data_IF_145862294117
#
_entry.id   IF_145862294117
#
_cell.length_a   1.000
_cell.length_b   1.000
_cell.length_c   1.000
_cell.angle_alpha   90.00
_cell.angle_beta   90.00
_cell.angle_gamma   90.00
#
_symmetry.space_group_name_H-M   'P 1'
#
loop_
_entity.id
_entity.type
_entity.pdbx_description
1 polymer ?
#
# COMPACT_ATOMS: atom_id res chain seq x y z
N UNK A 1 16.57 -18.47 -17.67
CA UNK A 1 16.99 -18.82 -16.27
C UNK A 1 16.21 -19.23 -15.61
N UNK A 2 16.56 -20.52 -14.85
CA UNK A 2 14.93 -20.99 -13.80
C UNK A 2 15.45 -19.73 -12.75
N UNK A 3 14.42 -19.20 -11.73
CA UNK A 3 14.18 -18.22 -11.43
C UNK A 3 14.22 -18.69 -9.76
N UNK A 4 15.41 -18.14 -9.38
CA UNK A 4 15.80 -18.89 -7.81
C UNK A 4 14.57 -18.28 -6.97
N UNK A 5 14.47 -19.53 -5.57
CA UNK A 5 13.40 -19.15 -4.38
C UNK A 5 13.58 -17.55 -3.28
N UNK A 6 15.19 -17.08 -3.94
CA UNK A 6 15.59 -16.00 -3.30
C UNK A 6 14.99 -14.71 -4.07
N UNK A 7 14.86 -15.04 -5.66
CA UNK A 7 14.01 -13.99 -6.47
C UNK A 7 12.56 -13.76 -6.45
N UNK A 8 12.29 -15.03 -6.21
CA UNK A 8 11.01 -15.08 -6.35
C UNK A 8 10.52 -14.27 -5.07
N UNK A 9 11.07 -14.44 -3.87
CA UNK A 9 10.58 -14.13 -2.47
C UNK A 9 10.74 -12.34 -2.82
N UNK A 10 12.28 -12.18 -3.08
CA UNK A 10 12.11 -10.87 -3.68
C UNK A 10 10.91 -9.85 -4.21
N UNK A 11 10.66 -10.50 -5.64
CA UNK A 11 10.02 -9.99 -6.39
C UNK A 11 8.80 -9.96 -5.85
N UNK A 12 8.18 -10.76 -4.94
CA UNK A 12 6.60 -10.74 -3.85
C UNK A 12 6.63 -9.47 -2.95
N UNK A 13 7.86 -9.40 -2.09
CA UNK A 13 8.67 -8.47 -1.55
C UNK A 13 7.70 -6.85 -2.23
N UNK A 14 8.54 -6.31 -3.37
CA UNK A 14 8.94 -5.61 -3.75
C UNK A 14 7.22 -5.48 -4.93
N UNK A 15 7.16 -5.80 -4.61
CA UNK A 15 5.19 -5.80 -5.65
C UNK A 15 4.64 -6.02 -4.77
N UNK A 16 4.96 -5.75 -3.38
CA UNK A 16 3.56 -6.17 -2.61
C UNK A 16 3.00 -7.39 -2.66
N UNK A 17 3.04 -8.22 -3.21
CA UNK A 17 2.14 -10.05 -3.20
C UNK A 17 2.07 -10.82 -2.14
N UNK A 18 1.52 -10.93 -1.58
CA UNK A 18 1.35 -12.17 -0.56
C UNK A 18 1.36 -13.52 -0.83
N UNK A 19 2.51 -13.72 -1.49
CA UNK A 19 2.93 -15.16 -1.97
C UNK A 19 3.70 -15.20 -0.64
N UNK A 20 3.87 -16.64 -0.05
CA UNK A 20 4.62 -17.43 0.63
C UNK A 20 4.81 -18.85 0.29
N UNK A 21 4.49 -18.89 -0.53
CA UNK A 21 4.78 -20.64 -1.11
C UNK A 21 5.70 -20.46 -2.70
N UNK A 22 7.12 -20.83 -2.68
CA UNK A 22 7.88 -20.59 -3.67
C UNK A 22 8.38 -21.49 -4.96
N UNK A 23 7.76 -22.48 -4.56
CA UNK A 23 8.11 -24.34 -4.83
C UNK A 23 6.93 -24.35 -6.47
N UNK A 24 7.76 -24.24 -7.69
CA UNK A 24 6.80 -24.89 -8.65
C UNK A 24 5.58 -26.06 -8.00
N UNK A 25 4.51 -26.30 -8.59
CA UNK A 25 3.94 -25.46 -9.73
C UNK A 25 2.74 -24.36 -8.76
N UNK A 26 3.36 -24.44 -7.37
CA UNK A 26 2.37 -23.30 -6.56
C UNK A 26 2.26 -22.23 -6.38
N UNK A 27 3.42 -21.54 -7.29
CA UNK A 27 4.37 -20.31 -6.97
C UNK A 27 3.37 -19.75 -8.14
N UNK A 28 3.43 -20.12 -9.48
CA UNK A 28 2.64 -20.09 -10.78
C UNK A 28 1.09 -20.09 -10.39
N UNK A 29 0.82 -21.27 -10.03
CA UNK A 29 -0.86 -20.93 -9.55
C UNK A 29 -1.60 -20.36 -8.78
N UNK A 30 -0.56 -19.31 -7.74
CA UNK A 30 -1.04 -18.16 -7.14
C UNK A 30 -0.72 -17.48 -7.62
N UNK A 31 0.45 -16.83 -8.34
CA UNK A 31 0.72 -15.53 -9.35
C UNK A 31 -0.63 -15.50 -10.07
N UNK A 32 -0.95 -16.59 -10.86
CA UNK A 32 -2.56 -16.64 -11.90
C UNK A 32 -3.57 -16.71 -11.18
N UNK A 33 -4.06 -17.00 -10.55
CA UNK A 33 -4.76 -16.53 -9.33
C UNK A 33 -4.76 -15.00 -9.33
N UNK A 34 -3.71 -14.67 -8.33
CA UNK A 34 -3.92 -13.16 -7.70
C UNK A 34 -4.16 -12.23 -8.80
N UNK A 35 -3.75 -12.62 -9.91
CA UNK A 35 -3.42 -11.82 -11.44
C UNK A 35 -5.14 -10.87 -11.42
N UNK A 36 -6.14 -11.82 -10.76
CA UNK A 36 -7.17 -11.62 -11.32
C UNK A 36 -7.62 -9.91 -10.11
N UNK A 37 -7.09 -9.65 -9.50
CA UNK A 37 -7.08 -8.97 -8.31
C UNK A 37 -5.79 -7.58 -8.22
N UNK A 38 -4.50 -8.25 -8.30
CA UNK A 38 -3.25 -7.42 -8.29
C UNK A 38 -2.53 -7.36 -9.95
N UNK A 39 -3.11 -7.65 -10.78
CA UNK A 39 -1.90 -7.85 -12.16
C UNK A 39 -0.79 -8.58 -11.62
N UNK A 40 -0.68 -9.78 -11.04
CA UNK A 40 0.67 -10.10 -10.36
C UNK A 40 1.39 -10.67 -11.95
N UNK A 41 0.79 -10.99 -13.01
CA UNK A 41 1.52 -11.45 -14.56
C UNK A 41 1.89 -11.01 -15.27
N UNK A 42 1.81 -9.13 -15.19
CA UNK A 42 2.40 -8.36 -16.14
C UNK A 42 3.51 -7.55 -15.04
N UNK A 43 3.48 -7.79 -13.47
CA UNK A 43 4.51 -7.38 -12.52
C UNK A 43 5.54 -8.13 -12.67
N UNK A 44 5.48 -9.97 -13.00
CA UNK A 44 6.47 -10.80 -12.70
C UNK A 44 6.91 -10.54 -14.29
N UNK A 45 6.63 -10.73 -15.40
CA UNK A 45 6.98 -10.58 -16.55
C UNK A 45 8.14 -9.28 -16.58
N UNK A 46 7.65 -8.16 -16.01
CA UNK A 46 8.19 -7.09 -16.08
C UNK A 46 9.99 -7.25 -14.91
N UNK A 47 9.95 -8.33 -13.82
CA UNK A 47 10.55 -8.40 -13.01
C UNK A 47 11.41 -9.56 -13.87
N UNK A 48 10.88 -10.10 -14.84
CA UNK A 48 11.97 -11.56 -15.89
C UNK A 48 12.44 -10.59 -17.12
N UNK A 49 11.99 -9.63 -17.73
CA UNK A 49 12.72 -8.90 -18.68
C UNK A 49 13.94 -8.43 -18.13
N UNK A 50 13.74 -7.79 -16.97
CA UNK A 50 15.18 -6.68 -16.28
C UNK A 50 15.96 -7.68 -15.53
N UNK A 51 15.72 -8.66 -14.93
CA UNK A 51 16.59 -9.87 -14.57
C UNK A 51 17.39 -10.11 -15.78
N UNK A 52 16.86 -10.79 -16.91
CA UNK A 52 17.64 -10.87 -17.78
C UNK A 52 18.45 -10.44 -18.30
N UNK A 53 18.30 -8.71 -17.92
CA UNK A 53 19.50 -8.31 -18.54
C UNK A 53 20.92 -8.14 -17.67
N UNK A 54 20.88 -9.33 -16.60
CA UNK A 54 21.71 -9.45 -15.51
C UNK A 54 22.53 -10.82 -16.57
N UNK A 55 23.96 -10.61 -16.60
CA UNK A 55 24.33 -12.20 -16.52
C UNK A 55 24.07 -13.38 -15.18
N UNK A 56 24.17 -13.31 -14.01
CA UNK A 56 23.73 -13.82 -13.55
C UNK A 56 22.71 -13.04 -12.21
N UNK A 57 21.69 -13.57 -11.30
CA UNK A 57 21.18 -13.18 -10.45
C UNK A 57 21.71 -12.32 -9.24
N UNK A 58 22.81 -13.01 -8.97
CA UNK A 58 23.78 -12.16 -8.18
C UNK A 58 24.09 -11.11 -8.50
N UNK A 59 24.50 -10.68 -9.65
CA UNK A 59 24.52 -9.22 -10.28
C UNK A 59 23.47 -8.09 -9.69
N UNK A 60 21.92 -8.80 -10.08
CA UNK A 60 21.51 -8.14 -9.79
C UNK A 60 20.64 -7.83 -8.40
N UNK A 61 21.14 -8.51 -7.61
CA UNK A 61 21.42 -8.66 -5.85
C UNK A 61 21.93 -7.31 -5.74
N UNK A 62 23.16 -7.28 -6.47
CA UNK A 62 24.55 -6.05 -5.95
C UNK A 62 24.02 -4.78 -6.46
N UNK A 63 23.44 -5.16 -8.10
CA UNK A 63 22.86 -3.83 -8.29
C UNK A 63 21.94 -3.07 -7.26
N UNK A 64 20.71 -3.71 -6.89
CA UNK A 64 19.71 -4.10 -5.88
C UNK A 64 20.39 -3.27 -4.34
N UNK A 65 21.39 -3.76 -3.94
CA UNK A 65 22.14 -3.45 -2.85
C UNK A 65 22.60 -2.06 -3.17
N UNK A 66 23.55 -2.27 -4.19
CA UNK A 66 24.48 -0.48 -4.34
C UNK A 66 23.43 0.68 -4.34
N UNK A 67 22.04 0.21 -4.91
CA UNK A 67 21.43 1.52 -5.21
C UNK A 67 20.41 1.47 -3.78
N UNK A 68 20.02 0.60 -2.98
CA UNK A 68 19.73 0.93 -1.50
C UNK A 68 20.34 1.40 -0.98
N UNK A 69 22.03 1.30 -0.58
CA UNK A 69 22.77 1.94 0.05
C UNK A 69 23.35 3.71 -0.43
N UNK A 70 23.07 3.46 -1.67
CA UNK A 70 23.86 5.19 -2.21
C UNK A 70 22.04 6.11 -2.01
N UNK A 71 21.13 5.53 -2.31
CA UNK A 71 19.96 6.06 -2.15
C UNK A 71 20.02 6.40 -0.31
N UNK A 72 20.17 5.20 0.67
CA UNK A 72 20.00 5.76 2.10
C UNK A 72 21.02 6.79 2.30
N UNK A 73 22.27 6.81 1.82
CA UNK A 73 23.71 7.35 2.46
C UNK A 73 23.04 8.66 1.75
N UNK A 74 22.68 9.51 0.27
CA UNK A 74 22.58 10.32 0.13
C UNK A 74 21.72 11.04 0.97
N UNK A 75 20.31 10.66 0.72
CA UNK A 75 19.24 11.14 2.27
C UNK A 75 19.94 11.58 3.43
N UNK A 76 20.80 10.47 3.87
CA UNK A 76 21.41 10.90 5.56
C UNK A 76 21.88 12.14 5.10
N UNK A 77 23.04 11.84 4.48
CA UNK A 77 24.13 13.19 4.36
C UNK A 77 23.41 14.16 4.09
N UNK A 78 22.32 14.49 3.30
CA UNK A 78 21.70 15.71 3.00
C UNK A 78 21.69 16.70 4.70
N UNK A 79 21.95 17.92 4.04
CA UNK A 79 21.99 18.88 5.19
C UNK A 79 20.68 19.32 5.61
N UNK A 80 19.87 19.12 4.67
CA UNK A 80 18.14 19.04 5.12
C UNK A 80 17.57 17.67 5.90
N UNK A 81 18.24 16.47 5.60
CA UNK A 81 17.76 15.38 6.73
C UNK A 81 18.35 15.51 7.98
N UNK A 82 19.83 16.39 7.77
CA UNK A 82 20.16 16.38 8.89
C UNK A 82 19.84 17.45 9.95
N UNK A 83 19.26 18.30 9.30
CA UNK A 83 18.43 19.39 10.00
C UNK A 83 16.54 19.03 10.32
N UNK A 84 16.58 18.47 9.84
CA UNK A 84 15.17 17.62 10.33
C UNK A 84 15.48 16.69 11.40
N UNK A 85 16.57 16.04 11.91
CA UNK A 85 16.78 14.86 12.65
C UNK A 85 16.83 15.98 13.69
N UNK A 86 17.84 17.42 14.01
CA UNK A 86 17.58 17.70 15.09
C UNK A 86 16.47 18.80 15.49
N UNK A 87 15.06 19.33 14.75
CA UNK A 87 14.45 19.97 14.38
C UNK A 87 13.26 19.35 15.94
N UNK A 88 12.76 20.17 16.85
CA UNK A 88 12.11 20.06 18.22
C UNK A 88 10.71 19.56 17.36
N UNK A 89 10.67 18.37 17.22
CA UNK A 89 9.04 17.51 16.97
C UNK A 89 7.78 18.34 17.56
N UNK A 90 8.09 18.91 18.98
CA UNK A 90 7.16 19.61 19.12
C UNK A 90 6.19 20.42 18.56
N UNK A 91 7.28 20.77 17.68
CA UNK A 91 6.52 22.20 16.57
C UNK A 91 5.73 21.38 15.17
N UNK A 92 5.52 20.18 15.62
CA UNK A 92 4.43 19.19 14.87
C UNK A 92 3.37 18.54 15.33
N UNK A 93 3.19 19.22 16.48
CA UNK A 93 2.31 18.93 17.07
C UNK A 93 0.82 18.93 16.37
N UNK A 94 0.06 17.98 16.80
CA UNK A 94 -1.75 18.03 15.92
C UNK A 94 -2.74 18.76 16.49
N UNK A 95 -3.41 19.23 16.33
CA UNK A 95 -4.57 19.90 16.59
C UNK A 95 -5.55 18.70 17.42
N UNK A 96 -5.93 17.58 16.68
CA UNK A 96 -6.68 16.74 16.61
C UNK A 96 -6.64 15.20 17.25
N UNK A 97 -6.09 15.22 18.61
CA UNK A 97 -5.54 14.54 19.21
C UNK A 97 -6.75 13.21 19.78
N UNK A 98 -7.62 13.53 19.94
CA UNK A 98 -8.49 12.40 20.57
C UNK A 98 -9.57 12.13 18.88
N UNK A 99 -9.34 11.70 18.27
CA UNK A 99 -10.35 10.94 16.63
C UNK A 99 -9.80 9.51 17.00
N UNK A 100 -10.56 8.51 16.21
CA UNK A 100 -10.59 7.20 16.68
C UNK A 100 -9.31 6.81 15.55
N UNK A 101 -8.40 5.81 16.64
CA UNK A 101 -7.06 5.75 15.64
C UNK A 101 -7.17 4.22 15.64
N UNK A 102 -8.21 3.39 15.83
CA UNK A 102 -8.25 2.37 15.11
C UNK A 102 -8.90 2.04 14.03
N UNK A 103 -8.45 1.12 13.21
CA UNK A 103 -8.85 0.89 11.92
C UNK A 103 -10.43 0.26 11.71
N UNK A 104 -10.96 0.43 10.42
CA UNK A 104 -12.34 0.11 10.32
C UNK A 104 -12.81 -0.92 10.38
N UNK A 105 -11.74 -1.88 10.24
CA UNK A 105 -12.24 -3.12 10.22
C UNK A 105 -12.67 -3.97 11.47
N UNK A 106 -14.16 -4.16 11.47
CA UNK A 106 -14.59 -4.10 12.40
C UNK A 106 -16.54 -4.43 12.10
N UNK A 107 -17.06 -5.51 12.60
CA UNK A 107 -18.60 -6.09 12.42
C UNK A 107 -19.42 -5.01 11.88
N UNK A 108 -19.32 -3.71 13.33
CA UNK A 108 -20.26 -2.24 13.10
C UNK A 108 -20.15 -2.18 11.73
N UNK A 109 -19.32 -2.03 11.05
CA UNK A 109 -18.92 -1.28 10.01
C UNK A 109 -19.25 -2.30 8.19
N UNK A 110 -19.50 -3.32 8.85
CA UNK A 110 -20.18 -4.12 7.74
C UNK A 110 -20.89 -3.69 6.57
N UNK A 111 -20.98 -3.55 5.46
CA UNK A 111 -21.82 -2.79 4.62
C UNK A 111 -22.21 -1.34 4.41
N UNK A 112 -21.38 -0.47 5.40
CA UNK A 112 -21.42 0.47 5.27
C UNK A 112 -20.26 1.00 4.40
N UNK A 113 -20.61 2.51 3.82
CA UNK A 113 -19.67 3.65 2.83
C UNK A 113 -18.82 4.15 3.38
N UNK A 114 -17.77 4.74 2.76
CA UNK A 114 -16.74 5.07 3.56
C UNK A 114 -16.25 6.12 2.12
N UNK A 115 -15.20 7.09 2.61
CA UNK A 115 -14.69 7.50 1.69
C UNK A 115 -13.26 8.03 2.60
N UNK A 116 -12.24 7.97 1.81
CA UNK A 116 -11.04 7.67 2.44
C UNK A 116 -10.00 8.83 1.75
N UNK A 117 -9.35 9.31 2.62
CA UNK A 117 -8.01 10.40 2.01
C UNK A 117 -6.85 9.42 2.55
N UNK A 118 -6.00 9.42 1.48
CA UNK A 118 -4.58 8.49 1.60
C UNK A 118 -3.33 9.62 1.06
N UNK A 119 -2.19 9.52 2.17
CA UNK A 119 -1.06 10.15 1.34
C UNK A 119 -0.25 8.92 0.93
N UNK A 120 -0.38 9.41 -0.73
CA UNK A 120 0.56 8.31 -1.62
C UNK A 120 1.58 8.65 -1.16
N UNK A 121 2.69 7.12 -1.06
CA UNK A 121 4.08 7.28 -0.80
C UNK A 121 4.29 8.00 0.35
N UNK A 122 3.69 7.97 1.50
CA UNK A 122 3.59 8.99 2.81
C UNK A 122 4.83 9.01 3.72
N UNK A 123 6.07 8.30 3.37
CA UNK A 123 7.05 8.55 4.09
C UNK A 123 8.16 9.12 3.33
N UNK A 124 7.59 8.87 1.74
CA UNK A 124 8.54 9.92 0.77
C UNK A 124 8.02 11.73 0.85
N UNK A 125 6.66 11.30 0.92
CA UNK A 125 5.84 12.38 0.69
C UNK A 125 5.68 13.45 1.75
N UNK A 126 5.79 12.89 3.12
CA UNK A 126 6.19 13.70 4.05
C UNK A 126 7.62 14.34 3.92
N UNK A 127 8.80 13.55 4.01
CA UNK A 127 10.17 14.31 3.53
C UNK A 127 10.26 15.19 2.38
N UNK A 128 9.90 14.48 1.23
CA UNK A 128 9.99 15.62 0.43
C UNK A 128 9.48 16.99 0.53
N UNK A 129 7.98 16.87 1.09
CA UNK A 129 7.44 18.44 1.37
C UNK A 129 8.16 19.16 2.72
N UNK A 130 8.72 18.06 3.08
CA UNK A 130 9.79 19.20 3.84
C UNK A 130 10.48 19.86 3.42
N UNK A 131 11.80 18.86 3.15
CA UNK A 131 12.71 19.41 1.96
C UNK A 131 13.28 18.44 1.10
N UNK A 132 13.39 19.52 -0.76
CA UNK A 132 13.34 18.99 -1.45
C UNK A 132 14.48 18.02 -2.07
N UNK A 133 15.64 18.91 -1.38
CA UNK A 133 17.20 18.31 -1.65
C UNK A 133 17.61 17.58 -1.03
N UNK A 134 16.34 16.89 0.40
CA UNK A 134 16.99 15.35 0.49
C UNK A 134 17.26 14.62 -0.55
N UNK A 135 16.32 14.38 -1.55
CA UNK A 135 16.18 13.76 -2.84
C UNK A 135 17.26 13.78 -3.88
N UNK A 136 18.49 13.79 -3.33
CA UNK A 136 19.68 14.72 -4.86
C UNK A 136 19.46 13.13 -4.98
N UNK A 137 19.88 13.04 -6.48
CA UNK A 137 20.22 11.59 -7.38
C UNK A 137 21.58 12.16 -8.10
N UNK A 138 22.08 10.97 -8.91
CA UNK A 138 23.40 11.31 -9.86
C UNK A 138 22.46 12.69 -10.73
N UNK A 139 21.18 12.48 -10.91
CA UNK A 139 20.85 13.13 -12.53
C UNK A 139 19.98 14.69 -11.93
N UNK A 140 20.67 14.92 -9.96
CA UNK A 140 19.56 15.48 -9.93
C UNK A 140 18.68 16.21 -9.23
N UNK A 141 18.08 16.57 -7.96
CA UNK A 141 16.77 16.62 -7.29
C UNK A 141 15.43 16.29 -7.98
N UNK A 142 15.03 15.03 -7.28
CA UNK A 142 14.24 14.51 -7.85
C UNK A 142 13.03 14.68 -7.22
N UNK A 143 11.99 14.63 -8.12
CA UNK A 143 10.48 15.51 -7.43
C UNK A 143 9.45 14.15 -7.09
N UNK A 144 9.75 12.70 -7.77
CA UNK A 144 9.32 11.83 -7.45
C UNK A 144 10.23 10.69 -6.78
N UNK A 145 9.23 9.51 -6.38
CA UNK A 145 10.17 8.83 -5.70
C UNK A 145 10.60 7.51 -6.83
N UNK A 146 10.30 7.57 -7.83
CA UNK A 146 10.46 7.23 -9.12
C UNK A 146 11.93 7.46 -9.81
N UNK A 147 12.08 8.90 -9.83
CA UNK A 147 12.71 10.01 -10.39
C UNK A 147 14.07 9.85 -9.43
N UNK A 148 13.87 9.89 -8.18
CA UNK A 148 14.81 9.75 -7.42
C UNK A 148 15.45 8.14 -7.61
N UNK A 149 15.00 7.38 -7.84
CA UNK A 149 15.68 5.85 -8.00
C UNK A 149 16.06 5.64 -8.88
N UNK A 150 14.76 5.76 -10.19
CA UNK A 150 15.80 6.38 -10.99
C UNK A 150 17.68 6.96 -11.61
N UNK A 151 17.96 7.92 -10.68
CA UNK A 151 18.93 8.40 -11.27
C UNK A 151 20.25 7.64 -10.50
N UNK A 152 20.07 6.31 -10.20
CA UNK A 152 20.76 5.49 -9.16
C UNK A 152 20.84 4.12 -10.09
N UNK A 153 20.02 3.82 -11.13
CA UNK A 153 19.27 2.40 -11.71
C UNK A 153 18.74 2.95 -12.87
N UNK A 154 18.85 1.78 -14.06
CA UNK A 154 17.81 2.12 -14.98
C UNK A 154 16.80 1.02 -15.11
N UNK A 155 17.27 -0.17 -13.88
CA UNK A 155 16.13 -1.34 -14.07
C UNK A 155 14.69 -0.61 -13.30
N UNK A 156 13.36 -1.01 -14.29
CA UNK A 156 12.18 -0.18 -13.86
C UNK A 156 11.84 -0.90 -12.49
N UNK A 157 12.03 -1.99 -12.62
CA UNK A 157 11.36 -3.30 -11.60
C UNK A 157 12.15 -2.50 -10.05
N UNK A 158 13.30 -2.47 -10.07
CA UNK A 158 13.80 -1.43 -8.56
C UNK A 158 13.18 -0.39 -8.39
N UNK A 159 13.03 0.51 -9.92
CA UNK A 159 12.42 1.86 -9.42
C UNK A 159 10.85 1.90 -8.76
N UNK A 160 9.91 0.40 -9.09
CA UNK A 160 8.93 0.65 -8.91
C UNK A 160 8.80 -0.13 -7.65
N UNK A 161 9.76 -0.73 -7.26
CA UNK A 161 9.56 -1.56 -6.08
C UNK A 161 8.98 -0.70 -4.28
N UNK A 162 8.27 -0.94 -4.00
CA UNK A 162 7.54 -0.71 -2.55
C UNK A 162 8.45 -0.98 -1.72
N UNK A 163 8.95 -2.01 -1.87
CA UNK A 163 9.96 -2.79 -0.79
C UNK A 163 11.28 -1.75 -0.35
N UNK A 164 11.78 -1.64 -1.61
CA UNK A 164 13.03 -0.56 -1.65
C UNK A 164 13.21 0.68 -0.99
N UNK A 165 11.63 1.21 -1.27
CA UNK A 165 11.63 2.91 -0.58
C UNK A 165 11.39 2.38 0.84
N UNK A 166 10.16 1.38 1.20
CA UNK A 166 10.15 1.40 2.77
C UNK A 166 11.46 0.63 3.73
N UNK A 167 12.44 0.44 2.80
CA UNK A 167 13.62 -0.21 3.49
C UNK A 167 14.92 0.98 3.49
N UNK A 168 14.54 1.95 2.81
CA UNK A 168 15.63 2.85 2.25
C UNK A 168 15.00 4.24 3.81
N UNK A 169 13.49 3.77 3.46
CA UNK A 169 12.57 5.41 4.18
C UNK A 169 12.93 4.67 5.68
N UNK A 170 12.94 3.57 5.91
CA UNK A 170 13.25 2.78 7.70
C UNK A 170 14.25 2.96 8.15
N UNK A 171 15.15 3.42 6.77
CA UNK A 171 16.34 3.84 7.78
C UNK A 171 16.65 5.28 8.05
N UNK A 172 15.85 5.79 7.78
CA UNK A 172 15.85 7.23 8.08
C UNK A 172 15.40 7.81 8.95
N UNK A 173 15.33 7.54 10.41
CA UNK A 173 14.52 7.52 11.64
C UNK A 173 12.89 7.97 11.24
N UNK A 174 12.13 6.41 10.93
CA UNK A 174 11.25 6.53 11.04
C UNK A 174 10.02 7.11 11.75
N UNK A 175 10.34 7.16 13.11
CA UNK A 175 9.68 7.80 14.41
C UNK A 175 9.28 9.09 13.95
N UNK A 176 10.55 9.63 13.57
CA UNK A 176 10.20 10.85 13.28
C UNK A 176 9.25 11.79 12.33
N UNK A 177 9.49 10.74 10.94
CA UNK A 177 8.40 10.95 9.30
C UNK A 177 7.33 10.87 9.67
N UNK A 178 6.88 9.98 10.35
CA UNK A 178 6.14 9.24 10.78
C UNK A 178 4.98 10.59 12.27
N UNK A 179 5.71 11.31 12.54
CA UNK A 179 5.18 12.05 13.49
C UNK A 179 4.92 13.18 12.43
N UNK A 180 5.85 13.47 11.35
CA UNK A 180 5.58 14.86 10.50
C UNK A 180 4.33 14.54 9.63
N UNK A 181 4.16 13.25 8.94
CA UNK A 181 2.84 12.46 8.64
C UNK A 181 1.60 13.18 9.04
N UNK A 182 1.82 12.72 10.19
CA UNK A 182 0.34 12.93 11.12
C UNK A 182 0.24 14.45 11.31
N UNK A 183 1.34 15.41 11.09
CA UNK A 183 1.19 16.76 11.39
C UNK A 183 0.71 17.01 10.02
N UNK A 184 0.80 16.89 8.81
CA UNK A 184 0.60 17.23 7.75
C UNK A 184 -1.12 16.70 7.43
N UNK A 185 -1.55 15.75 7.71
CA UNK A 185 -2.81 14.96 8.03
C UNK A 185 -3.72 15.67 8.87
N UNK A 186 -3.33 15.94 9.98
CA UNK A 186 -3.88 17.34 10.86
C UNK A 186 -4.32 18.30 9.83
N UNK A 187 -3.47 19.17 9.04
CA UNK A 187 -3.46 20.25 8.54
C UNK A 187 -4.31 20.00 7.25
N UNK A 188 -4.65 18.51 6.52
CA UNK A 188 -5.31 18.25 5.89
C UNK A 188 -6.81 18.33 6.05
N UNK A 189 -6.59 17.88 7.10
CA UNK A 189 -8.27 17.58 8.35
C UNK A 189 -8.89 18.82 8.62
N UNK A 190 -7.43 19.61 9.01
CA UNK A 190 -8.29 21.14 9.82
C UNK A 190 -8.46 22.15 8.37
N UNK A 191 -8.13 22.05 6.79
CA UNK A 191 -8.71 22.59 6.14
C UNK A 191 -9.82 22.33 4.98
N UNK A 192 -10.37 20.76 5.57
CA UNK A 192 -11.58 19.97 4.56
C UNK A 192 -12.97 20.33 5.84
N UNK A 193 -12.70 20.73 7.06
CA UNK A 193 -13.69 20.53 8.39
C UNK A 193 -14.39 21.92 7.97
N UNK A 194 -15.45 21.72 7.86
CA UNK A 194 -16.37 22.60 7.63
C UNK A 194 -16.98 23.32 5.97
N UNK A 195 -15.55 22.60 5.75
CA UNK A 195 -15.68 23.01 3.67
C UNK A 195 -16.85 21.63 3.43
N UNK A 196 -16.19 20.74 3.57
CA UNK A 196 -16.50 19.54 3.08
C UNK A 196 -17.11 18.74 3.74
N UNK A 197 -17.06 18.16 4.85
CA UNK A 197 -17.82 17.54 6.47
C UNK A 197 -17.55 18.05 7.69
N UNK A 198 -18.56 17.20 8.44
CA UNK A 198 -18.03 17.28 9.88
C UNK A 198 -17.24 16.46 10.51
N UNK A 199 -16.94 16.87 11.96
CA UNK A 199 -15.77 16.11 12.14
C UNK A 199 -16.10 15.05 12.98
N UNK A 200 -17.50 14.52 13.12
CA UNK A 200 -18.30 13.48 13.74
C UNK A 200 -18.13 12.28 12.69
N UNK A 201 -17.79 12.84 11.63
CA UNK A 201 -17.65 11.73 10.22
C UNK A 201 -16.55 11.05 10.45
N UNK A 202 -15.36 11.66 10.86
CA UNK A 202 -14.01 10.93 11.13
C UNK A 202 -14.62 9.73 12.25
N UNK A 203 -14.01 8.32 11.35
CA UNK A 203 -14.19 6.95 12.25
C UNK A 203 -12.81 6.79 12.28
N UNK A 204 -11.71 7.17 11.19
CA UNK A 204 -10.34 6.56 11.63
C UNK A 204 -9.31 7.77 10.99
N UNK A 205 -8.54 7.92 12.21
CA UNK A 205 -7.39 9.04 11.56
C UNK A 205 -6.26 8.72 12.07
N UNK A 206 -5.27 8.23 11.10
CA UNK A 206 -3.70 8.00 11.18
C UNK A 206 -3.09 8.75 10.66
N UNK A 207 -1.16 8.65 10.72
CA UNK A 207 -0.60 9.32 10.63
C UNK A 207 -0.71 9.53 8.88
N UNK A 208 -1.37 8.92 8.05
CA UNK A 208 -1.27 8.71 6.39
C UNK A 208 -2.69 8.55 5.88
N UNK A 209 -3.51 8.13 6.86
CA UNK A 209 -4.82 7.94 6.48
C UNK A 209 -6.30 8.99 7.28
N UNK A 210 -7.02 9.32 6.20
CA UNK A 210 -8.21 9.49 7.03
C UNK A 210 -9.29 9.20 6.49
N UNK A 211 -10.27 8.68 7.15
CA UNK A 211 -11.43 8.00 6.61
C UNK A 211 -12.65 8.73 7.71
N UNK A 212 -13.86 8.77 6.35
CA UNK A 212 -15.17 9.42 6.91
C UNK A 212 -16.05 8.09 6.40
N UNK A 213 -17.16 8.16 7.73
CA UNK A 213 -18.39 7.11 7.50
C UNK A 213 -19.75 8.38 6.69
N UNK A 214 -19.98 7.62 5.71
CA UNK A 214 -21.06 8.66 5.05
C UNK A 214 -22.61 7.64 4.58
N UNK A 215 -22.50 6.51 4.89
CA UNK A 215 -23.58 5.69 5.05
C UNK A 215 -25.03 6.26 4.85
N UNK A 216 -25.10 7.14 5.97
CA UNK A 216 -26.24 7.85 6.39
C UNK A 216 -27.09 8.48 5.54
N UNK A 217 -25.96 9.21 4.89
CA UNK A 217 -26.43 9.86 3.52
C UNK A 217 -26.90 9.23 2.08
N UNK A 218 -27.65 9.84 1.49
CA UNK A 218 -28.36 9.49 -0.04
C UNK A 218 -27.17 9.40 -0.57
N UNK A 219 -27.09 8.41 -1.67
CA UNK A 219 -26.15 8.50 -2.66
C UNK A 219 -25.81 9.70 -3.65
N UNK A 220 -26.83 10.34 -3.69
CA UNK A 220 -26.46 11.70 -4.96
C UNK A 220 -25.43 13.03 -3.69
N UNK A 221 -25.91 13.06 -2.08
CA UNK A 221 -24.98 13.20 -1.27
C UNK A 221 -23.17 12.80 -0.77
N UNK A 222 -23.48 11.80 -1.16
CA UNK A 222 -22.24 11.20 -0.59
C UNK A 222 -21.31 11.22 -2.33
N UNK A 223 -21.61 11.02 -3.47
CA UNK A 223 -21.20 11.85 -4.76
C UNK A 223 -20.59 13.12 -3.97
N UNK A 224 -21.38 14.23 -4.13
CA UNK A 224 -21.21 15.22 -4.00
C UNK A 224 -20.08 15.57 -2.77
N UNK A 225 -20.18 15.15 -1.83
CA UNK A 225 -19.51 14.66 -0.94
C UNK A 225 -17.70 14.48 -1.16
N UNK A 226 -17.52 13.33 -1.87
CA UNK A 226 -16.60 12.75 -2.69
C UNK A 226 -16.24 13.56 -3.13
N UNK A 227 -17.22 14.45 -4.37
CA UNK A 227 -16.77 15.48 -5.24
C UNK A 227 -15.63 16.91 -4.75
N UNK A 228 -16.33 17.12 -3.73
CA UNK A 228 -15.89 18.02 -2.22
C UNK A 228 -14.73 17.90 -2.18
N UNK A 229 -14.60 16.94 -1.44
CA UNK A 229 -13.09 16.14 -0.75
C UNK A 229 -12.16 16.19 -1.92
N UNK A 230 -12.58 15.35 -2.98
CA UNK A 230 -11.55 15.29 -4.12
C UNK A 230 -11.03 16.74 -4.85
N UNK A 231 -11.74 17.59 -5.04
CA UNK A 231 -11.52 18.44 -5.70
C UNK A 231 -10.74 19.96 -4.23
N UNK A 232 -10.97 20.00 -3.24
CA UNK A 232 -10.14 20.29 -1.78
C UNK A 232 -8.46 19.70 -1.81
N UNK A 233 -8.59 18.22 -2.10
CA UNK A 233 -7.34 17.49 -1.85
C UNK A 233 -6.34 17.80 -3.20
N UNK A 234 -6.90 18.02 -4.31
CA UNK A 234 -6.37 18.11 -5.61
C UNK A 234 -5.71 19.66 -5.83
N UNK A 235 -5.86 20.73 -4.42
CA UNK A 235 -5.11 22.06 -4.09
C UNK A 235 -3.99 21.78 -3.17
N UNK A 236 -4.14 20.72 -2.42
CA UNK A 236 -2.97 20.20 -1.75
C UNK A 236 -1.55 20.88 -2.12
N UNK A 237 -0.30 20.96 -1.32
CA UNK A 237 0.81 21.10 -1.61
C UNK A 237 1.27 19.57 -1.68
N UNK A 238 0.99 18.88 -1.80
CA UNK A 238 1.20 17.45 -1.54
C UNK A 238 0.47 15.93 -1.89
N UNK A 239 0.89 15.00 -2.38
CA UNK A 239 0.08 13.83 -3.07
C UNK A 239 -1.15 12.82 -2.46
N UNK A 240 -1.76 13.67 -2.15
CA UNK A 240 -3.20 12.87 -2.17
C UNK A 240 -3.84 11.61 -2.58
N UNK A 241 -4.74 11.04 -2.04
CA UNK A 241 -5.24 10.19 -2.93
C UNK A 241 -7.04 9.94 -2.22
N UNK A 242 -7.99 10.31 -2.82
CA UNK A 242 -9.29 9.83 -2.21
C UNK A 242 -9.75 8.55 -2.99
N UNK A 243 -10.64 7.74 -1.88
CA UNK A 243 -11.30 6.73 -2.63
C UNK A 243 -12.45 6.77 -1.91
N UNK A 244 -13.41 5.92 -2.49
CA UNK A 244 -14.91 5.79 -2.31
C UNK A 244 -15.17 4.44 -2.49
N UNK A 245 -15.57 3.61 -0.99
CA UNK A 245 -15.80 2.49 -1.43
C UNK A 245 -17.18 1.89 0.03
N UNK A 246 -17.18 0.64 -0.04
CA UNK A 246 -18.24 -0.44 0.33
C UNK A 246 -17.19 -1.26 1.22
N UNK A 247 -17.30 -1.28 2.43
CA UNK A 247 -16.93 -2.43 3.32
C UNK A 247 -17.59 -3.80 3.50
N UNK A 248 -17.10 -4.89 3.36
CA UNK A 248 -18.14 -6.16 3.33
C UNK A 248 -16.83 -7.11 4.54
N UNK A 249 -17.69 -7.16 5.66
CA UNK A 249 -17.23 -8.60 6.24
C UNK A 249 -17.10 -10.16 5.46
N UNK A 250 -15.90 -10.73 5.81
CA UNK A 250 -16.08 -11.76 5.25
C UNK A 250 -16.28 -13.00 5.79
N UNK A 251 -17.48 -14.08 5.68
CA UNK A 251 -18.32 -14.88 6.53
C UNK A 251 -17.52 -15.94 6.71
N UNK A 252 -17.32 -16.47 7.98
CA UNK A 252 -16.90 -17.52 8.46
C UNK A 252 -14.94 -17.29 8.73
N UNK A 253 -14.94 -15.94 9.15
CA UNK A 253 -13.62 -15.71 9.67
C UNK A 253 -13.65 -13.94 9.96
N UNK A 254 -12.18 -13.66 10.33
CA UNK A 254 -11.89 -12.14 10.84
C UNK A 254 -11.37 -11.62 9.35
N UNK A 255 -11.75 -11.46 8.57
CA UNK A 255 -11.30 -10.98 6.84
C UNK A 255 -12.49 -9.80 6.47
N UNK A 256 -11.99 -8.87 5.60
CA UNK A 256 -12.98 -8.17 4.95
C UNK A 256 -12.28 -7.60 3.83
N UNK A 257 -13.35 -7.07 2.84
CA UNK A 257 -12.50 -6.35 1.63
C UNK A 257 -13.66 -5.57 1.00
N UNK A 258 -12.73 -4.65 0.98
CA UNK A 258 -13.45 -3.27 0.18
C UNK A 258 -13.52 -3.22 -1.04
N UNK A 259 -14.64 -2.88 -1.46
CA UNK A 259 -15.50 -2.41 -2.87
C UNK A 259 -14.87 -1.30 -3.63
N UNK A 260 -14.03 -0.86 -4.20
CA UNK A 260 -13.85 0.57 -4.41
C UNK A 260 -14.62 1.17 -5.97
N UNK A 261 -15.02 1.87 -5.62
CA UNK A 261 -15.68 2.29 -7.05
C UNK A 261 -14.57 3.80 -7.60
N UNK A 262 -14.43 3.35 -8.77
CA UNK A 262 -13.24 3.74 -9.40
C UNK A 262 -14.19 4.80 -10.06
N UNK A 263 -13.32 6.19 -11.02
CA UNK A 263 -14.04 7.26 -11.53
C UNK A 263 -14.97 6.80 -13.04
N UNK A 264 -14.19 5.71 -13.51
CA UNK A 264 -14.36 4.96 -14.82
C UNK A 264 -15.80 4.21 -14.91
N UNK A 265 -16.17 4.07 -12.90
CA UNK A 265 -17.50 2.92 -13.40
C UNK A 265 -16.87 1.57 -13.15
N UNK A 266 -15.65 0.75 -13.09
CA UNK A 266 -14.77 0.02 -12.75
C UNK A 266 -14.97 0.30 -11.15
N UNK A 267 -15.23 -1.57 -10.54
CA UNK A 267 -14.71 -1.56 -9.22
C UNK A 267 -13.39 -2.54 -8.78
N UNK A 268 -12.82 -2.22 -7.88
CA UNK A 268 -11.47 -2.73 -7.54
C UNK A 268 -11.72 -3.41 -6.04
N UNK A 269 -11.47 -4.41 -5.86
CA UNK A 269 -11.46 -5.45 -4.63
C UNK A 269 -10.15 -5.19 -3.92
N UNK A 270 -10.14 -5.20 -2.57
CA UNK A 270 -8.84 -4.72 -2.36
C UNK A 270 -9.15 -5.75 -0.33
N UNK A 271 -9.03 -6.89 -0.31
CA UNK A 271 -8.64 -7.85 0.64
C UNK A 271 -8.16 -7.06 2.19
N UNK A 272 -8.44 -7.10 3.39
CA UNK A 272 -7.72 -6.86 4.36
C UNK A 272 -8.13 -7.69 5.23
N UNK A 273 -7.03 -7.66 6.56
CA UNK A 273 -7.06 -8.62 7.71
C UNK A 273 -7.03 -10.09 7.32
N UNK A 274 -6.60 -10.66 6.63
CA UNK A 274 -6.24 -12.20 6.06
C UNK A 274 -5.38 -12.40 6.39
N UNK A 275 -4.75 -13.60 6.85
CA UNK A 275 -3.93 -14.58 6.91
C UNK A 275 -3.31 -14.55 5.37
N UNK A 276 -2.15 -14.76 5.01
CA UNK A 276 -2.04 -14.89 3.24
C UNK A 276 -2.41 -16.17 2.99
N UNK A 277 -2.27 -17.52 3.54
CA UNK A 277 -3.22 -18.69 3.42
C UNK A 277 -4.13 -18.77 3.82
N UNK A 278 -5.23 -18.30 3.76
CA UNK A 278 -6.56 -17.51 3.39
C UNK A 278 -7.01 -17.29 2.41
N UNK A 279 -6.23 -16.38 1.74
CA UNK A 279 -6.64 -15.41 0.42
C UNK A 279 -6.80 -16.25 -0.47
N UNK A 280 -6.12 -17.68 -1.02
CA UNK A 280 -6.63 -18.24 -1.86
C UNK A 280 -8.15 -18.95 -2.16
N UNK A 281 -8.41 -18.89 -0.46
CA UNK A 281 -10.04 -19.38 -0.69
C UNK A 281 -11.34 -18.46 -1.01
N UNK A 282 -10.48 -17.03 -0.42
CA UNK A 282 -11.44 -16.29 -0.75
C UNK A 282 -11.25 -15.83 -1.74
N UNK A 283 -10.16 -15.84 -2.42
CA UNK A 283 -10.46 -15.11 -4.04
C UNK A 283 -11.35 -16.12 -4.57
N UNK A 284 -11.09 -17.58 -4.50
CA UNK A 284 -11.76 -18.76 -4.93
C UNK A 284 -13.24 -18.46 -4.70
N UNK A 285 -14.24 -18.20 -3.58
CA UNK A 285 -14.92 -17.83 -2.99
C UNK A 285 -15.47 -16.58 -4.25
N UNK A 286 -15.02 -15.56 -4.25
CA UNK A 286 -15.18 -14.24 -5.00
C UNK A 286 -15.50 -14.26 -6.21
N UNK A 287 -14.80 -15.33 -6.38
CA UNK A 287 -14.58 -15.80 -8.40
C UNK A 287 -15.83 -16.71 -8.66
N UNK A 288 -16.27 -17.25 -7.44
CA UNK A 288 -17.26 -18.33 -7.89
C UNK A 288 -16.34 -19.32 -8.10
N UNK A 289 -15.19 -19.89 -8.07
CA UNK A 289 -14.19 -21.08 -8.73
C UNK A 289 -14.04 -21.98 -7.91
N UNK A 290 -13.63 -23.19 -8.11
CA UNK A 290 -13.95 -24.09 -7.32
C UNK A 290 -11.79 -23.96 -6.66
N UNK A 291 -12.24 -24.79 -5.33
CA UNK A 291 -10.33 -24.66 -4.70
C UNK A 291 -10.00 -25.72 -5.02
N UNK A 292 -8.43 -25.38 -5.60
CA UNK A 292 -7.97 -26.39 -6.07
C UNK A 292 -6.89 -27.23 -5.11
N UNK A 293 -6.34 -28.81 -5.00
CA UNK A 293 -5.16 -29.01 -4.26
C UNK A 293 -4.08 -28.03 -3.84
N UNK A 294 -3.69 -27.11 -4.99
CA UNK A 294 -2.54 -26.17 -5.04
C UNK A 294 -3.07 -24.76 -3.33
N UNK A 295 -4.29 -24.69 -3.67
CA UNK A 295 -4.90 -24.01 -2.83
C UNK A 295 -4.80 -24.21 -1.60
N UNK A 296 -5.31 -25.51 -0.78
CA UNK A 296 -4.96 -26.54 0.16
C UNK A 296 -3.19 -26.24 1.00
N UNK A 297 -2.47 -25.56 0.31
CA UNK A 297 -1.15 -26.08 0.29
C UNK A 297 -0.54 -24.84 0.74
N UNK A 298 -0.17 -24.98 2.12
CA UNK A 298 1.03 -23.44 2.33
C UNK A 298 2.02 -23.31 3.35
N UNK A 299 2.65 -22.28 3.60
CA UNK A 299 3.76 -22.05 4.21
C UNK A 299 3.60 -21.66 5.62
N UNK A 300 3.80 -22.51 6.70
CA UNK A 300 3.79 -22.20 8.06
C UNK A 300 4.92 -22.11 8.63
N UNK A 301 5.26 -21.64 9.97
CA UNK A 301 6.49 -21.42 10.97
C UNK A 301 7.51 -22.40 10.12
N UNK A 302 7.73 -22.12 8.62
CA UNK A 302 8.94 -23.07 8.23
C UNK A 302 8.78 -24.15 7.70
N UNK A 303 7.49 -24.80 7.96
CA UNK A 303 6.84 -26.45 7.60
C UNK A 303 5.80 -26.30 6.04
N UNK A 304 6.26 -26.93 5.28
CA UNK A 304 4.88 -27.01 4.56
C UNK A 304 3.83 -27.82 5.12
N UNK A 305 2.67 -26.88 5.07
CA UNK A 305 1.05 -27.56 5.82
C UNK A 305 0.09 -27.72 4.76
N UNK A 306 -0.63 -28.24 4.78
CA UNK A 306 -2.26 -28.27 4.16
C UNK A 306 -3.56 -28.59 5.15
N UNK A 307 -4.33 -27.88 4.42
CA UNK A 307 -5.57 -27.61 5.12
C UNK A 307 -6.22 -29.33 4.90
N UNK A 308 -6.69 -30.30 6.00
CA UNK A 308 -7.51 -30.97 5.65
C UNK A 308 -8.68 -30.65 5.16
N UNK A 309 -10.10 -29.85 5.59
CA UNK A 309 -10.29 -29.41 5.96
C UNK A 309 -10.48 -28.23 5.00
N UNK A 310 -11.73 -27.86 3.53
CA UNK A 310 -11.41 -26.72 2.90
C UNK A 310 -11.84 -25.26 3.84
N UNK A 311 -12.16 -24.13 4.00
CA UNK A 311 -12.02 -23.54 4.87
C UNK A 311 -13.36 -22.70 4.93
N UNK A 312 -14.46 -22.65 5.89
CA UNK A 312 -15.71 -22.08 4.87
C UNK A 312 -15.96 -20.81 4.61
N UNK A 313 -15.76 -20.02 3.40
CA UNK A 313 -15.73 -18.88 3.41
C UNK A 313 -17.19 -18.27 2.61
N UNK A 314 -17.57 -17.00 2.91
CA UNK A 314 -18.98 -16.55 2.66
C UNK A 314 -18.67 -15.31 1.95
N UNK A 315 -18.77 -15.04 0.51
CA UNK A 315 -18.31 -13.89 0.11
C UNK A 315 -19.74 -13.31 0.17
N UNK A 316 -20.67 -11.84 0.37
CA UNK A 316 -22.06 -11.69 0.00
C UNK A 316 -21.58 -12.03 -1.47
N UNK A 317 -23.15 -12.80 -2.10
CA UNK A 317 -23.43 -12.64 -3.93
C UNK A 317 -24.03 -11.14 -3.99
N UNK A 318 -22.99 -11.33 -5.41
CA UNK A 318 -23.24 -9.57 -5.86
C UNK A 318 -24.90 -9.93 -6.58
N UNK A 319 -25.25 -8.81 -6.10
CA UNK A 319 -26.85 -8.96 -6.30
C UNK A 319 -26.61 -7.62 -7.74
#
# INVERSE_FOLDING_TARGET
MEVSTRAKERFCKDCNIPIRLFQEPYFMERLKLYDRFYGTIRKWNLFLEELNKYHCEQDYFEEYNRVKDAATMGIKESKSYQRFNKEDMNYFAVSHKNLPGKDIFKASFDRKTFISIDMKKANFTALHHYATDMFQSPKGIADTWEDFIGGFTENRHIIESKYIRQVILGNCNPKRHITYERYLMDGVLTKLLDKCFSIERVVFFSNDEIVLEVSDLEVGAQKEMLKRVANCVKKMEFSLRTEYFLLHKIGGMDGYYKEIYMEDGQTEIEFKCLDNYMLPFVMRAFLEEEVTEGDRTFYHEGLLARFVEIPRVVVDEKK
#
